data_IF_050094077898
#
_entry.id   IF_050094077898
#
_cell.length_a   1.000
_cell.length_b   1.000
_cell.length_c   1.000
_cell.angle_alpha   90.00
_cell.angle_beta   90.00
_cell.angle_gamma   90.00
#
_symmetry.space_group_name_H-M   'P 1'
#
loop_
_entity.id
_entity.type
_entity.pdbx_description
1 polymer ?
#
# COMPACT_ATOMS: atom_id res chain seq x y z
N UNK A 1 10.12 -6.85 -11.51
CA UNK A 1 8.81 -6.52 -11.26
C UNK A 1 8.38 -4.55 -11.57
N UNK A 2 7.15 -5.07 -12.53
CA UNK A 2 6.49 -3.91 -12.86
C UNK A 2 6.26 -2.68 -11.97
N UNK A 3 6.31 -1.19 -11.69
CA UNK A 3 5.29 -0.55 -10.85
C UNK A 3 4.33 -0.17 -11.47
N UNK A 4 3.05 0.06 -11.61
CA UNK A 4 1.76 0.38 -11.65
C UNK A 4 1.72 1.87 -10.44
N UNK A 5 1.66 2.69 -11.29
CA UNK A 5 1.61 4.17 -10.08
C UNK A 5 0.00 4.74 -10.57
N UNK A 6 -0.95 5.15 -9.39
CA UNK A 6 -2.35 5.85 -9.39
C UNK A 6 -1.42 7.01 -10.09
N UNK A 7 -2.41 7.66 -10.93
CA UNK A 7 -2.22 9.45 -11.09
C UNK A 7 -2.47 9.90 -10.44
N UNK A 8 -2.56 11.44 -10.50
CA UNK A 8 -3.46 12.61 -9.55
C UNK A 8 -3.88 12.24 -8.51
N UNK A 9 -3.78 12.45 -7.46
CA UNK A 9 -4.78 12.14 -6.35
C UNK A 9 -6.18 12.04 -6.80
N UNK A 10 -6.66 10.68 -5.88
CA UNK A 10 -8.39 10.20 -6.65
C UNK A 10 -8.62 9.86 -5.47
N UNK A 11 -9.84 10.00 -5.52
CA UNK A 11 -11.19 9.64 -4.71
C UNK A 11 -11.15 7.95 -3.94
N UNK A 12 -11.59 7.59 -3.05
CA UNK A 12 -11.81 6.02 -2.56
C UNK A 12 -12.37 5.21 -4.09
N UNK A 13 -13.46 5.68 -4.19
CA UNK A 13 -13.83 5.37 -5.53
C UNK A 13 -12.96 4.53 -6.74
N UNK A 14 -12.19 5.95 -7.14
CA UNK A 14 -11.66 5.89 -8.50
C UNK A 14 -10.20 5.12 -7.95
N UNK A 15 -9.29 4.80 -6.78
CA UNK A 15 -8.82 3.93 -6.69
C UNK A 15 -9.14 2.37 -6.34
N UNK A 16 -10.41 1.93 -5.99
CA UNK A 16 -10.88 0.99 -5.83
C UNK A 16 -11.29 0.75 -7.69
N UNK A 17 -11.51 1.74 -7.81
CA UNK A 17 -11.14 1.05 -9.88
C UNK A 17 -10.31 0.65 -10.01
N UNK A 18 -9.08 1.79 -9.72
CA UNK A 18 -7.92 1.27 -10.61
C UNK A 18 -7.36 0.43 -10.26
N UNK A 19 -7.41 -0.01 -8.54
CA UNK A 19 -7.02 -1.68 -7.99
C UNK A 19 -7.80 -2.91 -9.02
N UNK A 20 -9.43 -2.62 -9.17
CA UNK A 20 -9.99 -3.84 -9.86
C UNK A 20 -9.24 -4.06 -10.95
N UNK A 21 -9.06 -2.99 -12.25
CA UNK A 21 -8.73 -2.85 -13.47
C UNK A 21 -6.83 -3.10 -14.09
N UNK A 22 -5.98 -3.43 -12.64
CA UNK A 22 -4.36 -3.89 -12.34
C UNK A 22 -4.22 -4.87 -12.13
N UNK A 23 -5.47 -5.19 -10.75
CA UNK A 23 -5.35 -6.39 -9.62
C UNK A 23 -4.68 -7.46 -11.03
N UNK A 24 -5.28 -8.17 -11.81
CA UNK A 24 -4.60 -9.23 -12.88
C UNK A 24 -3.18 -8.95 -13.09
N UNK A 25 -2.63 -7.85 -13.02
CA UNK A 25 -1.30 -7.78 -13.55
C UNK A 25 -0.23 -8.17 -11.86
N UNK A 26 -1.01 -7.77 -11.09
CA UNK A 26 -0.11 -8.25 -9.95
C UNK A 26 0.45 -9.86 -9.96
N UNK A 27 -0.35 -10.91 -10.12
CA UNK A 27 -0.52 -12.07 -10.17
C UNK A 27 -0.65 -12.58 -8.60
N UNK A 28 0.45 -12.97 -8.30
CA UNK A 28 0.38 -13.81 -6.95
C UNK A 28 0.92 -12.44 -5.39
N UNK A 29 -0.07 -11.64 -4.84
CA UNK A 29 0.08 -10.96 -4.14
C UNK A 29 1.31 -11.79 -3.15
N UNK A 30 2.12 -11.37 -2.63
CA UNK A 30 3.14 -11.61 -1.68
C UNK A 30 2.86 -10.39 -0.44
N UNK A 31 2.80 -8.93 -0.89
CA UNK A 31 2.87 -7.97 0.29
C UNK A 31 1.66 -6.72 -0.03
N UNK A 32 1.10 -6.61 1.39
CA UNK A 32 0.43 -5.31 1.13
C UNK A 32 1.55 -4.40 2.07
N UNK A 33 2.06 -3.29 1.88
CA UNK A 33 2.62 -2.22 2.44
C UNK A 33 1.65 -0.82 2.45
N UNK A 34 1.36 -0.55 3.60
CA UNK A 34 0.62 0.60 3.87
C UNK A 34 1.90 1.46 4.36
N UNK A 35 2.25 3.22 3.51
CA UNK A 35 3.42 3.72 3.72
C UNK A 35 2.96 5.20 3.97
N UNK A 36 3.17 6.03 4.82
CA UNK A 36 3.25 7.26 4.87
C UNK A 36 4.77 7.91 4.58
N UNK A 37 4.45 8.90 3.65
CA UNK A 37 5.47 9.54 2.87
C UNK A 37 5.36 11.13 3.76
N UNK A 38 5.19 11.23 4.40
CA UNK A 38 5.04 12.78 5.31
C UNK A 38 6.54 13.51 4.72
N UNK A 39 7.64 12.96 5.26
CA UNK A 39 8.66 13.56 4.93
C UNK A 39 9.29 13.88 3.73
N UNK A 40 9.05 12.88 2.78
CA UNK A 40 9.51 12.72 1.67
C UNK A 40 8.62 13.52 0.64
N UNK A 41 7.09 13.66 1.25
CA UNK A 41 6.51 14.66 0.63
C UNK A 41 6.84 15.79 0.10
N UNK A 42 7.55 16.43 1.21
CA UNK A 42 8.06 17.71 1.43
C UNK A 42 9.23 17.82 0.28
N UNK A 43 9.80 17.18 0.49
CA UNK A 43 10.93 17.29 -1.09
C UNK A 43 10.62 16.38 -2.18
N UNK A 44 9.92 15.69 -2.44
CA UNK A 44 9.34 15.63 -3.88
C UNK A 44 7.56 15.86 -4.09
N UNK A 45 6.97 17.07 -4.55
CA UNK A 45 5.94 17.08 -4.79
C UNK A 45 4.98 16.39 -5.57
N UNK A 46 5.67 15.31 -5.83
CA UNK A 46 4.83 14.57 -7.29
C UNK A 46 5.04 13.05 -5.68
N UNK A 47 4.54 12.93 -4.84
CA UNK A 47 4.41 12.18 -3.91
C UNK A 47 2.88 12.48 -3.36
N UNK A 48 2.80 11.35 -2.51
CA UNK A 48 1.39 11.82 -2.02
C UNK A 48 1.87 10.86 -0.46
N UNK A 49 1.09 11.91 0.58
CA UNK A 49 1.16 11.33 1.81
C UNK A 49 0.94 10.35 2.12
N UNK A 50 0.54 9.23 1.44
CA UNK A 50 -0.31 8.26 1.78
C UNK A 50 -0.40 7.42 0.84
N UNK A 51 0.50 5.93 1.10
CA UNK A 51 0.11 5.10 -0.18
C UNK A 51 0.02 3.52 0.39
N UNK A 52 -0.91 2.71 0.01
CA UNK A 52 -1.66 1.50 0.18
C UNK A 52 -0.58 1.01 -1.57
N UNK A 53 0.03 0.18 -1.13
CA UNK A 53 1.21 -1.12 -1.76
C UNK A 53 0.66 -2.40 -2.21
N UNK A 54 0.08 -3.18 -2.87
CA UNK A 54 0.32 -4.13 -2.82
C UNK A 54 1.35 -4.52 -4.32
N UNK A 55 2.09 -5.65 -3.33
CA UNK A 55 2.89 -6.01 -4.04
C UNK A 55 2.92 -7.63 -4.15
N UNK A 56 2.83 -8.16 -6.10
CA UNK A 56 3.18 -9.54 -6.15
C UNK A 56 4.41 -9.79 -7.02
N UNK A 57 4.35 -10.89 -7.87
CA UNK A 57 5.79 -11.75 -8.59
C UNK A 57 5.75 -10.73 -9.48
N UNK A 58 4.59 -10.26 -10.30
CA UNK A 58 5.02 -9.35 -11.47
C UNK A 58 4.93 -8.14 -11.32
N UNK A 59 4.11 -7.38 -10.53
CA UNK A 59 3.90 -6.11 -10.32
C UNK A 59 3.95 -5.27 -9.01
N UNK A 60 4.04 -4.27 -8.66
CA UNK A 60 3.06 -3.51 -7.66
C UNK A 60 2.36 -2.14 -8.11
N UNK A 61 1.27 -2.70 -7.23
CA UNK A 61 0.02 -1.28 -7.60
C UNK A 61 0.38 0.00 -6.33
N UNK A 62 0.57 0.78 -6.98
CA UNK A 62 0.37 1.70 -5.71
C UNK A 62 -0.73 2.42 -5.63
N UNK A 63 -1.31 3.03 -4.77
CA UNK A 63 -2.82 3.89 -4.84
C UNK A 63 -2.69 4.53 -3.42
N UNK A 64 -2.95 6.14 -3.53
CA UNK A 64 -2.96 7.04 -3.13
C UNK A 64 -4.46 7.22 -2.17
N UNK A 65 -5.32 7.23 -2.82
CA UNK A 65 -6.52 7.42 -2.46
C UNK A 65 -7.18 6.39 -1.65
N UNK A 66 -6.37 5.88 -0.80
CA UNK A 66 -6.75 4.81 0.63
C UNK A 66 -6.18 4.88 1.58
N UNK A 67 -6.93 5.22 3.12
CA UNK A 67 -7.06 5.68 3.70
C UNK A 67 -7.02 4.73 5.08
N UNK A 68 -5.72 4.56 6.05
CA UNK A 68 -6.10 3.41 6.95
C UNK A 68 -5.51 4.44 8.67
N UNK A 69 -5.46 3.79 8.90
CA UNK A 69 -6.02 4.90 10.70
C UNK A 69 -6.92 6.09 10.50
N UNK A 70 -7.06 6.92 11.84
CA UNK A 70 -8.21 7.73 11.69
C UNK A 70 -7.54 9.27 11.02
N UNK A 71 -7.39 9.05 9.56
CA UNK A 71 -7.33 10.21 8.76
C UNK A 71 -7.80 10.22 7.21
N UNK A 72 -9.34 10.42 7.13
CA UNK A 72 -9.93 10.92 6.04
C UNK A 72 -10.94 10.60 6.25
N UNK A 73 -11.75 9.77 4.71
CA UNK A 73 -13.24 9.04 4.65
C UNK A 73 -13.02 7.84 5.11
N UNK A 74 -12.56 7.49 5.94
CA UNK A 74 -12.41 5.90 6.81
C UNK A 74 -11.55 4.84 5.76
N UNK A 75 -11.24 3.54 6.75
CA UNK A 75 -10.15 2.80 5.79
C UNK A 75 -11.26 1.24 4.88
N UNK A 76 -12.57 2.21 4.49
CA UNK A 76 -13.65 1.36 3.75
C UNK A 76 -12.45 0.86 2.32
N UNK A 77 -12.23 2.08 1.64
CA UNK A 77 -11.33 1.15 0.56
C UNK A 77 -10.08 0.44 0.51
N UNK A 78 -9.39 0.75 1.61
CA UNK A 78 -8.43 -0.32 2.25
C UNK A 78 -8.92 -1.58 2.62
N UNK A 79 -10.30 -1.52 3.33
CA UNK A 79 -10.78 -2.60 3.57
C UNK A 79 -11.34 -3.92 2.09
N UNK A 80 -12.09 -3.03 1.38
CA UNK A 80 -13.03 -3.43 -0.05
C UNK A 80 -11.07 -4.20 -0.10
N UNK A 81 -10.24 -3.84 -0.96
CA UNK A 81 -8.82 -4.37 -1.22
C UNK A 81 -8.52 -5.29 -0.23
N UNK A 82 -8.13 -5.25 0.78
CA UNK A 82 -7.80 -6.38 1.58
C UNK A 82 -8.61 -7.22 1.57
N UNK A 83 -9.99 -7.47 1.61
CA UNK A 83 -11.08 -8.60 1.50
C UNK A 83 -10.93 -9.19 0.24
N UNK A 84 -10.66 -8.58 -0.90
CA UNK A 84 -10.46 -9.29 -2.14
C UNK A 84 -8.99 -10.11 -2.14
N UNK A 85 -8.14 -9.73 -1.47
CA UNK A 85 -6.85 -10.73 -1.11
C UNK A 85 -7.48 -11.91 0.04
N UNK A 86 -7.95 -11.44 0.47
CA UNK A 86 -8.11 -12.28 2.09
C UNK A 86 -9.60 -12.20 2.62
N UNK A 87 -10.37 -13.12 2.08
CA UNK A 87 -11.63 -12.97 2.33
C UNK A 87 -11.90 -12.48 3.84
N UNK A 88 -10.82 -13.24 5.08
CA UNK A 88 -11.44 -13.42 6.48
C UNK A 88 -10.93 -12.06 7.33
N UNK A 89 -10.20 -11.09 6.40
CA UNK A 89 -10.19 -10.24 7.18
C UNK A 89 -11.28 -9.33 7.46
N UNK A 90 -11.46 -8.23 8.46
CA UNK A 90 -12.33 -7.66 8.64
C UNK A 90 -12.50 -6.24 9.23
N UNK A 91 -13.29 -5.40 9.07
CA UNK A 91 -12.91 -3.84 8.85
C UNK A 91 -12.58 -3.12 10.06
N UNK A 92 -13.19 -3.87 11.43
CA UNK A 92 -12.49 -3.65 12.74
C UNK A 92 -10.71 -4.00 12.62
N UNK A 93 -10.54 -4.88 12.21
CA UNK A 93 -9.19 -4.92 12.03
C UNK A 93 -7.98 -4.26 11.29
N UNK A 94 -9.23 -3.38 10.35
CA UNK A 94 -8.31 -2.19 9.41
C UNK A 94 -8.49 -0.83 10.52
N UNK A 95 -9.71 -1.04 10.76
CA UNK A 95 -9.99 0.70 11.76
C UNK A 95 -8.92 0.48 12.62
N UNK A 96 -8.46 -0.88 13.37
CA UNK A 96 -7.47 -0.80 14.71
C UNK A 96 -5.89 -0.59 14.29
N UNK A 97 -5.94 -0.25 13.07
CA UNK A 97 -4.12 -0.02 12.54
C UNK A 97 -3.66 1.15 13.38
N UNK A 98 -2.89 0.90 13.70
CA UNK A 98 -2.15 2.29 14.55
C UNK A 98 -0.90 2.27 13.68
N UNK A 99 -0.47 3.58 13.14
CA UNK A 99 0.79 3.55 12.59
C UNK A 99 2.15 4.17 13.85
N UNK A 100 2.94 2.81 13.98
CA UNK A 100 3.78 3.01 14.73
C UNK A 100 5.56 4.42 14.57
N UNK A 101 4.82 5.09 13.48
CA UNK A 101 5.21 6.21 13.09
C UNK A 101 7.11 5.92 12.59
N UNK A 102 7.76 4.89 12.90
CA UNK A 102 8.76 4.13 12.38
C UNK A 102 9.17 3.50 11.57
N UNK A 103 8.45 2.88 10.67
CA UNK A 103 8.37 1.81 9.65
C UNK A 103 6.64 1.86 9.04
N UNK A 104 6.69 1.62 8.02
CA UNK A 104 5.36 1.28 6.95
C UNK A 104 4.86 -0.30 7.26
N UNK A 105 3.36 0.20 7.45
CA UNK A 105 2.73 -1.31 8.48
C UNK A 105 2.85 -1.99 6.80
N UNK A 106 3.17 -3.57 7.40
CA UNK A 106 3.63 -4.54 6.59
C UNK A 106 2.43 -5.57 6.77
N UNK A 107 2.09 -5.95 5.54
CA UNK A 107 0.98 -7.73 5.30
C UNK A 107 1.52 -8.45 4.60
N UNK A 108 1.95 -9.29 5.16
CA UNK A 108 2.68 -10.69 4.27
C UNK A 108 1.43 -11.78 3.98
N UNK A 109 1.02 -12.09 2.46
CA UNK A 109 0.19 -13.12 2.37
C UNK A 109 0.84 -14.16 2.15
N UNK A 110 0.40 -15.42 3.39
CA UNK A 110 0.64 -16.52 3.51
C UNK A 110 -0.57 -17.15 2.65
N UNK A 111 -0.11 -18.15 2.03
CA UNK A 111 -1.75 -18.67 1.21
C UNK A 111 -2.89 -18.46 1.14
N UNK A 112 -3.37 -16.96 1.05
CA UNK A 112 -4.51 -16.42 0.75
C UNK A 112 -4.81 -15.47 1.90
N UNK A 113 -3.88 -15.62 3.07
CA UNK A 113 -4.34 -14.79 4.47
C UNK A 113 -2.86 -14.04 4.91
N UNK A 114 -3.50 -12.33 4.98
CA UNK A 114 -2.85 -11.33 5.26
C UNK A 114 -2.29 -11.68 6.89
N UNK A 115 -0.70 -11.43 6.77
CA UNK A 115 -0.79 -11.25 7.98
C UNK A 115 0.46 -10.11 8.47
N UNK A 116 -0.30 -9.60 9.75
CA UNK A 116 0.52 -8.68 9.90
C UNK A 116 2.15 -8.78 10.48
N UNK A 117 3.05 -8.29 9.69
CA UNK A 117 4.77 -8.89 9.77
C UNK A 117 5.15 -7.29 10.46
N UNK A 118 6.78 -7.55 10.70
CA UNK A 118 7.59 -6.33 10.79
C UNK A 118 7.84 -6.18 8.96
N UNK A 119 8.07 -4.79 8.93
CA UNK A 119 8.72 -4.29 7.69
C UNK A 119 10.50 -4.47 7.51
N UNK A 120 11.15 -5.41 6.25
CA UNK A 120 11.91 -5.74 6.71
C UNK A 120 13.01 -5.20 5.36
N UNK A 121 14.48 -5.27 5.34
CA UNK A 121 15.05 -4.41 4.36
C UNK A 121 14.49 -5.03 3.31
N UNK A 122 14.30 -6.81 2.95
CA UNK A 122 13.83 -7.33 1.88
C UNK A 122 13.07 -6.83 1.19
N UNK A 123 11.80 -6.75 1.56
CA UNK A 123 10.37 -5.53 1.23
C UNK A 123 10.94 -4.31 0.55
N UNK A 124 12.12 -3.94 1.63
CA UNK A 124 12.12 -2.02 1.27
C UNK A 124 13.22 -2.35 -0.31
N UNK A 125 13.53 -3.42 -0.49
CA UNK A 125 14.52 -3.72 -1.76
C UNK A 125 13.45 -3.64 -3.06
N UNK A 126 12.16 -4.13 -2.60
CA UNK A 126 11.51 -4.56 -3.69
C UNK A 126 10.50 -2.96 -4.11
N UNK A 127 10.90 -2.17 -3.28
CA UNK A 127 10.06 -0.73 -3.20
C UNK A 127 10.88 0.35 -3.55
N UNK A 128 12.72 0.16 -3.96
CA UNK A 128 13.54 0.47 -4.73
C UNK A 128 13.32 0.11 -6.14
N UNK A 129 13.24 1.01 -6.99
CA UNK A 129 13.53 1.14 -8.26
C UNK A 129 15.19 2.22 -8.40
N UNK A 130 15.84 1.80 -9.48
CA UNK A 130 16.51 2.61 -10.40
C UNK A 130 15.91 3.74 -10.92
N UNK A 131 16.28 5.07 -10.21
CA UNK A 131 15.54 6.24 -11.02
C UNK A 131 14.27 7.22 -10.45
N UNK A 132 13.70 6.60 -10.08
CA UNK A 132 12.62 7.23 -8.98
C UNK A 132 11.98 6.78 -7.33
N UNK A 133 12.41 7.10 -6.54
CA UNK A 133 12.63 6.85 -5.21
C UNK A 133 10.91 6.86 -4.48
N UNK A 134 10.52 5.99 -3.59
CA UNK A 134 9.80 6.57 -2.36
C UNK A 134 11.03 6.37 -1.49
N UNK A 135 11.64 7.44 -0.99
CA UNK A 135 12.64 7.89 -0.33
C UNK A 135 12.69 6.74 1.04
N UNK A 136 13.25 5.87 1.27
CA UNK A 136 13.36 4.86 2.95
C UNK A 136 14.33 5.13 3.33
N UNK A 137 15.45 5.86 2.53
CA UNK A 137 16.35 6.06 4.02
C UNK A 137 16.06 7.54 4.68
N UNK A 138 16.50 7.38 5.73
CA UNK A 138 16.55 8.59 6.43
C UNK A 138 18.02 9.07 5.40
N UNK A 139 17.85 10.58 4.81
CA UNK A 139 18.98 11.48 4.91
C UNK A 139 19.87 11.45 6.26
#
# INVERSE_FOLDING_TARGET
MQIIKQGSLKSTRDTLRFFKEHFDKVDKVKYIVLYFAEREWLLNPDLYHQYAIVIGENAQLWMSGLTWGYCGEGPYGLFEVMQMIDPSITFEQIEALEWPGTYPILFENVEGRLSLTQFTNSVASLLCLEGGRLPWFPL
#
